data_IF_915798322015
#
_entry.id   IF_915798322015
#
_cell.length_a   1.000
_cell.length_b   1.000
_cell.length_c   1.000
_cell.angle_alpha   90.00
_cell.angle_beta   90.00
_cell.angle_gamma   90.00
#
_symmetry.space_group_name_H-M   'P 1'
#
loop_
_entity.id
_entity.type
_entity.pdbx_description
1 polymer ?
2 non-polymer ?
3 non-polymer ?
4 water ?
#
# COMPACT_ATOMS: atom_id res chain seq x y z
N UNK A 29 14.45 -27.41 -3.36
CA UNK A 29 13.14 -27.56 -4.00
C UNK A 29 12.31 -26.26 -3.92
N UNK A 30 11.26 -26.18 -4.74
CA UNK A 30 10.40 -24.98 -4.86
C UNK A 30 9.36 -24.90 -3.74
N UNK A 31 9.27 -23.75 -3.05
CA UNK A 31 8.25 -23.70 -2.00
C UNK A 31 6.84 -23.61 -2.57
N UNK A 32 5.83 -24.01 -1.79
CA UNK A 32 4.44 -23.90 -2.24
C UNK A 32 4.15 -22.46 -2.62
N UNK A 33 3.42 -22.29 -3.70
CA UNK A 33 2.91 -20.99 -4.06
C UNK A 33 1.53 -21.10 -4.67
N UNK A 34 0.73 -20.04 -4.56
CA UNK A 34 -0.63 -20.12 -5.11
C UNK A 34 -0.65 -20.23 -6.62
N UNK A 35 -1.58 -21.03 -7.14
CA UNK A 35 -1.67 -21.26 -8.59
C UNK A 35 -2.92 -20.60 -9.18
N UNK A 36 -3.81 -20.17 -8.30
CA UNK A 36 -5.03 -19.45 -8.67
C UNK A 36 -5.46 -18.53 -7.49
N UNK A 37 -6.33 -17.57 -7.77
CA UNK A 37 -6.62 -16.52 -6.80
C UNK A 37 -7.23 -17.08 -5.49
N UNK A 38 -8.01 -18.15 -5.56
CA UNK A 38 -8.61 -18.71 -4.33
C UNK A 38 -7.53 -19.39 -3.46
N UNK A 39 -6.38 -19.73 -4.03
CA UNK A 39 -5.32 -20.32 -3.21
C UNK A 39 -4.77 -19.36 -2.19
N UNK A 40 -5.04 -18.06 -2.34
CA UNK A 40 -4.61 -17.12 -1.34
C UNK A 40 -5.32 -17.37 0.01
N UNK A 41 -6.41 -18.14 0.00
CA UNK A 41 -7.05 -18.58 1.26
C UNK A 41 -6.05 -19.30 2.18
N UNK A 42 -5.08 -19.98 1.57
CA UNK A 42 -4.10 -20.77 2.37
C UNK A 42 -2.91 -19.98 2.88
N UNK A 43 -2.74 -18.76 2.43
CA UNK A 43 -1.65 -17.99 2.97
C UNK A 43 -2.05 -16.64 3.50
N UNK A 44 -3.23 -16.17 3.13
CA UNK A 44 -3.67 -14.84 3.58
C UNK A 44 -3.88 -14.78 5.10
N UNK A 45 -4.07 -15.94 5.74
CA UNK A 45 -4.18 -15.99 7.21
C UNK A 45 -2.88 -16.31 8.00
N UNK A 46 -1.76 -16.48 7.31
CA UNK A 46 -0.53 -16.82 8.02
C UNK A 46 0.09 -15.53 8.55
N UNK A 47 -0.56 -14.91 9.53
CA UNK A 47 -0.05 -13.64 10.05
C UNK A 47 1.17 -13.85 10.96
N UNK A 53 -2.90 -8.12 19.74
CA UNK A 53 -1.59 -7.79 20.29
C UNK A 53 -0.89 -6.57 19.69
N UNK A 54 -1.04 -5.44 20.37
CA UNK A 54 -0.43 -4.20 19.92
C UNK A 54 1.00 -4.17 20.50
N UNK A 55 2.00 -3.76 19.72
CA UNK A 55 3.37 -3.65 20.25
C UNK A 55 3.42 -2.57 21.34
N UNK A 56 4.41 -2.63 22.23
CA UNK A 56 4.41 -1.80 23.43
C UNK A 56 4.26 -0.31 23.15
N UNK A 57 4.80 0.15 22.01
CA UNK A 57 4.78 1.57 21.68
C UNK A 57 3.58 2.05 20.86
N UNK A 58 2.59 1.20 20.65
CA UNK A 58 1.37 1.58 19.91
C UNK A 58 0.53 2.59 20.66
N UNK A 59 0.02 3.62 19.95
CA UNK A 59 -0.79 4.63 20.64
C UNK A 59 -2.08 4.09 21.27
N UNK A 60 -2.57 2.94 20.83
CA UNK A 60 -3.73 2.37 21.48
C UNK A 60 -3.33 1.27 22.46
N UNK A 61 -2.04 1.15 22.77
CA UNK A 61 -1.54 -0.02 23.54
C UNK A 61 -2.25 -0.23 24.88
N UNK A 62 -2.57 0.87 25.56
CA UNK A 62 -3.27 0.87 26.85
C UNK A 62 -4.79 1.06 26.73
N UNK A 63 -5.32 1.00 25.52
CA UNK A 63 -6.77 1.22 25.38
C UNK A 63 -7.52 -0.09 25.11
N UNK A 64 -8.32 -0.55 26.07
CA UNK A 64 -9.09 -1.80 25.91
C UNK A 64 -10.14 -1.76 24.83
N UNK A 65 -10.83 -0.63 24.71
CA UNK A 65 -11.88 -0.47 23.73
C UNK A 65 -11.32 -0.53 22.29
N UNK A 66 -10.24 0.20 22.04
CA UNK A 66 -9.58 0.13 20.74
C UNK A 66 -9.08 -1.28 20.49
N UNK A 67 -8.54 -1.91 21.54
CA UNK A 67 -8.03 -3.28 21.43
C UNK A 67 -9.12 -4.21 20.97
N UNK A 68 -10.33 -4.00 21.51
CA UNK A 68 -11.48 -4.80 21.13
C UNK A 68 -11.90 -4.58 19.67
N UNK A 69 -11.87 -3.32 19.26
CA UNK A 69 -12.21 -2.94 17.89
C UNK A 69 -11.24 -3.59 16.93
N UNK A 70 -9.95 -3.57 17.29
CA UNK A 70 -8.96 -4.22 16.44
C UNK A 70 -9.15 -5.73 16.33
N UNK A 71 -9.52 -6.39 17.42
CA UNK A 71 -9.85 -7.82 17.32
C UNK A 71 -11.05 -8.04 16.38
N UNK A 72 -12.07 -7.17 16.47
CA UNK A 72 -13.20 -7.20 15.55
C UNK A 72 -12.69 -7.16 14.09
N UNK A 73 -11.82 -6.20 13.78
CA UNK A 73 -11.31 -6.13 12.40
C UNK A 73 -10.49 -7.34 12.01
N UNK A 74 -9.63 -7.81 12.90
CA UNK A 74 -8.79 -8.96 12.56
C UNK A 74 -9.65 -10.19 12.26
N UNK A 75 -10.70 -10.40 13.06
CA UNK A 75 -11.59 -11.54 12.82
C UNK A 75 -12.29 -11.50 11.48
N UNK A 76 -12.69 -10.31 11.04
CA UNK A 76 -13.32 -10.15 9.73
C UNK A 76 -12.38 -10.68 8.64
N UNK A 77 -11.12 -10.31 8.76
CA UNK A 77 -10.11 -10.73 7.79
C UNK A 77 -9.83 -12.22 7.89
N UNK A 78 -9.71 -12.73 9.12
CA UNK A 78 -9.41 -14.15 9.30
C UNK A 78 -10.52 -15.02 8.75
N UNK A 79 -11.76 -14.56 8.86
CA UNK A 79 -12.90 -15.36 8.41
C UNK A 79 -13.22 -15.19 6.94
N UNK A 80 -12.63 -14.16 6.32
CA UNK A 80 -12.86 -13.91 4.91
C UNK A 80 -12.32 -15.04 4.03
N UNK A 81 -13.08 -15.42 3.01
CA UNK A 81 -12.60 -16.41 2.02
C UNK A 81 -12.76 -15.85 0.61
N UNK A 82 -11.84 -16.17 -0.30
CA UNK A 82 -12.01 -15.67 -1.68
C UNK A 82 -13.40 -16.00 -2.22
N UNK A 83 -14.02 -15.00 -2.85
CA UNK A 83 -15.36 -15.13 -3.36
C UNK A 83 -16.39 -14.37 -2.50
N UNK A 84 -16.07 -14.18 -1.22
CA UNK A 84 -16.95 -13.41 -0.31
C UNK A 84 -17.01 -11.95 -0.71
N UNK A 85 -18.17 -11.31 -0.55
CA UNK A 85 -18.10 -9.84 -0.52
C UNK A 85 -17.30 -9.40 0.73
N UNK A 86 -16.49 -8.36 0.64
CA UNK A 86 -15.74 -7.92 1.81
C UNK A 86 -16.74 -7.30 2.79
N UNK A 87 -16.77 -7.82 4.03
CA UNK A 87 -17.78 -7.33 5.00
C UNK A 87 -17.76 -5.81 5.12
N UNK A 88 -18.94 -5.20 5.05
CA UNK A 88 -19.00 -3.78 5.21
C UNK A 88 -19.00 -3.41 6.68
N UNK A 89 -18.36 -2.29 6.98
CA UNK A 89 -18.12 -1.91 8.36
C UNK A 89 -18.84 -0.61 8.64
N UNK A 90 -19.51 -0.55 9.79
CA UNK A 90 -20.06 0.72 10.24
C UNK A 90 -18.97 1.37 11.08
N UNK A 91 -18.29 2.37 10.50
CA UNK A 91 -17.25 3.07 11.23
C UNK A 91 -17.81 4.02 12.30
N UNK A 92 -17.07 4.16 13.40
CA UNK A 92 -17.57 5.03 14.48
C UNK A 92 -17.38 6.50 14.14
N UNK A 93 -18.10 7.37 14.87
CA UNK A 93 -17.97 8.80 14.66
C UNK A 93 -16.50 9.21 14.89
N UNK A 94 -15.88 8.63 15.89
CA UNK A 94 -14.48 8.90 16.18
C UNK A 94 -13.54 8.48 15.00
N UNK A 95 -13.81 7.30 14.44
CA UNK A 95 -13.03 6.76 13.32
C UNK A 95 -13.17 7.66 12.10
N UNK A 96 -14.40 8.09 11.81
CA UNK A 96 -14.62 8.99 10.69
C UNK A 96 -13.93 10.36 10.87
N UNK A 97 -13.93 10.90 12.09
CA UNK A 97 -13.21 12.14 12.35
C UNK A 97 -11.71 12.03 12.12
N UNK A 98 -11.15 10.90 12.51
CA UNK A 98 -9.73 10.65 12.34
C UNK A 98 -9.42 10.64 10.85
N UNK A 99 -10.24 9.91 10.10
CA UNK A 99 -10.09 9.87 8.64
C UNK A 99 -10.20 11.27 8.03
N UNK A 100 -11.23 12.01 8.46
CA UNK A 100 -11.51 13.33 7.91
C UNK A 100 -10.36 14.27 8.17
N UNK A 101 -9.83 14.20 9.37
CA UNK A 101 -8.71 15.07 9.71
C UNK A 101 -7.50 14.83 8.81
N UNK A 102 -7.12 13.57 8.63
CA UNK A 102 -5.97 13.24 7.76
C UNK A 102 -6.27 13.56 6.29
N UNK A 103 -7.48 13.21 5.86
CA UNK A 103 -7.94 13.39 4.49
C UNK A 103 -7.88 14.85 4.07
N UNK A 104 -8.36 15.72 4.95
CA UNK A 104 -8.42 17.15 4.66
C UNK A 104 -7.06 17.75 4.42
N UNK A 105 -6.13 17.42 5.30
CA UNK A 105 -4.77 17.93 5.18
C UNK A 105 -3.99 17.34 3.98
N UNK A 106 -4.12 16.04 3.74
CA UNK A 106 -3.41 15.45 2.61
C UNK A 106 -3.90 16.04 1.30
N UNK A 107 -5.21 16.27 1.16
CA UNK A 107 -5.74 16.77 -0.11
C UNK A 107 -5.22 18.15 -0.44
N UNK A 108 -4.83 18.91 0.57
CA UNK A 108 -4.24 20.21 0.31
C UNK A 108 -2.89 20.10 -0.40
N UNK A 109 -2.21 18.99 -0.14
CA UNK A 109 -0.83 18.76 -0.61
C UNK A 109 -0.74 18.00 -1.91
N UNK A 110 -1.71 17.14 -2.18
CA UNK A 110 -1.62 16.30 -3.40
C UNK A 110 -1.40 17.07 -4.71
N UNK A 111 -2.13 18.21 -4.92
CA UNK A 111 -1.93 18.88 -6.21
C UNK A 111 -0.50 19.29 -6.49
N UNK A 112 0.23 19.69 -5.47
CA UNK A 112 1.60 20.12 -5.70
C UNK A 112 2.65 19.03 -5.44
N UNK A 113 2.23 17.90 -4.89
CA UNK A 113 3.15 16.83 -4.46
C UNK A 113 3.01 15.48 -5.18
N UNK A 114 1.79 15.06 -5.51
CA UNK A 114 1.56 13.73 -6.07
C UNK A 114 1.84 13.64 -7.55
N UNK A 115 2.22 12.44 -8.00
CA UNK A 115 2.43 12.22 -9.42
C UNK A 115 1.13 12.35 -10.19
N UNK A 116 1.19 12.62 -11.48
CA UNK A 116 -0.02 12.88 -12.25
C UNK A 116 -0.99 11.70 -12.29
N UNK A 117 -0.49 10.48 -12.28
CA UNK A 117 -1.38 9.32 -12.31
C UNK A 117 -2.27 9.27 -11.06
N UNK A 118 -1.69 9.60 -9.91
CA UNK A 118 -2.45 9.66 -8.66
C UNK A 118 -3.58 10.67 -8.76
N UNK A 119 -3.22 11.86 -9.22
CA UNK A 119 -4.15 12.98 -9.34
C UNK A 119 -5.25 12.67 -10.36
N UNK A 120 -4.94 11.88 -11.37
CA UNK A 120 -5.94 11.54 -12.36
C UNK A 120 -7.01 10.61 -11.79
N UNK A 121 -6.57 9.67 -10.95
CA UNK A 121 -7.47 8.65 -10.45
C UNK A 121 -8.21 9.00 -9.19
N UNK A 122 -7.64 9.87 -8.38
CA UNK A 122 -8.27 10.24 -7.12
C UNK A 122 -9.73 10.75 -7.29
N UNK A 123 -10.00 11.62 -8.26
CA UNK A 123 -11.40 12.05 -8.38
C UNK A 123 -12.42 10.99 -8.84
N UNK A 124 -11.98 9.97 -9.56
CA UNK A 124 -12.85 8.87 -9.94
C UNK A 124 -13.36 8.13 -8.69
N UNK A 125 -12.47 7.99 -7.70
CA UNK A 125 -12.79 7.33 -6.44
C UNK A 125 -13.67 8.15 -5.55
N UNK A 126 -13.51 9.46 -5.63
CA UNK A 126 -14.41 10.30 -4.87
C UNK A 126 -15.80 10.15 -5.43
N UNK A 127 -15.89 9.97 -6.73
CA UNK A 127 -17.17 9.87 -7.42
C UNK A 127 -17.85 8.51 -7.22
N UNK A 128 -17.08 7.45 -7.32
CA UNK A 128 -17.66 6.11 -7.37
C UNK A 128 -17.58 5.36 -6.05
N UNK A 129 -16.67 5.75 -5.15
CA UNK A 129 -16.47 4.99 -3.93
C UNK A 129 -16.71 5.83 -2.67
N UNK A 130 -17.19 7.06 -2.83
CA UNK A 130 -17.60 7.83 -1.64
C UNK A 130 -16.47 8.37 -0.79
N UNK A 131 -15.33 8.71 -1.40
CA UNK A 131 -14.26 9.39 -0.68
C UNK A 131 -14.73 10.79 -0.31
N UNK A 132 -15.02 11.04 0.97
CA UNK A 132 -15.41 12.36 1.41
C UNK A 132 -14.80 12.53 2.80
N UNK A 133 -14.67 13.78 3.25
CA UNK A 133 -14.15 14.03 4.59
C UNK A 133 -14.99 13.35 5.65
N UNK A 134 -16.29 13.20 5.41
CA UNK A 134 -17.12 12.63 6.47
C UNK A 134 -17.59 11.19 6.18
N UNK A 135 -16.84 10.49 5.33
CA UNK A 135 -17.19 9.14 4.99
C UNK A 135 -15.97 8.31 4.67
N UNK A 136 -15.78 7.23 5.42
CA UNK A 136 -14.72 6.25 5.09
C UNK A 136 -15.24 5.24 4.03
N UNK A 137 -14.59 5.16 2.86
CA UNK A 137 -15.02 4.24 1.81
C UNK A 137 -14.97 2.79 2.31
N UNK A 138 -15.86 1.94 1.80
CA UNK A 138 -15.87 0.52 2.09
C UNK A 138 -14.91 -0.23 1.19
N UNK A 139 -14.13 -1.18 1.73
CA UNK A 139 -13.18 -1.96 0.90
C UNK A 139 -13.94 -2.68 -0.23
N UNK A 140 -15.15 -3.16 0.03
CA UNK A 140 -15.87 -3.84 -1.05
C UNK A 140 -16.14 -2.92 -2.27
N UNK A 141 -16.55 -1.67 -2.04
CA UNK A 141 -16.82 -0.74 -3.16
C UNK A 141 -15.51 -0.44 -3.91
N UNK A 142 -14.46 -0.21 -3.15
CA UNK A 142 -13.13 0.02 -3.75
C UNK A 142 -12.64 -1.18 -4.56
N UNK A 143 -12.84 -2.37 -4.03
CA UNK A 143 -12.46 -3.56 -4.76
C UNK A 143 -13.22 -3.68 -6.09
N UNK A 144 -14.53 -3.44 -6.05
CA UNK A 144 -15.34 -3.49 -7.27
C UNK A 144 -14.91 -2.44 -8.28
N UNK A 145 -14.58 -1.23 -7.82
CA UNK A 145 -14.06 -0.19 -8.69
C UNK A 145 -12.76 -0.63 -9.35
N UNK A 146 -11.80 -1.12 -8.56
CA UNK A 146 -10.52 -1.60 -9.12
C UNK A 146 -10.66 -2.79 -10.06
N UNK A 147 -11.58 -3.71 -9.75
CA UNK A 147 -11.74 -4.87 -10.63
C UNK A 147 -12.13 -4.37 -12.03
N UNK A 148 -13.01 -3.37 -12.07
CA UNK A 148 -13.41 -2.75 -13.34
C UNK A 148 -12.26 -2.09 -14.08
N UNK A 149 -11.49 -1.27 -13.39
CA UNK A 149 -10.41 -0.51 -13.99
C UNK A 149 -9.17 -1.26 -14.45
N UNK A 150 -8.64 -2.14 -13.59
CA UNK A 150 -7.38 -2.85 -13.88
C UNK A 150 -7.42 -4.34 -13.50
N UNK A 151 -8.54 -4.82 -13.00
CA UNK A 151 -8.60 -6.20 -12.59
C UNK A 151 -8.02 -6.39 -11.19
N UNK A 152 -7.58 -5.30 -10.55
CA UNK A 152 -7.09 -5.43 -9.16
C UNK A 152 -8.28 -5.65 -8.24
N UNK A 153 -8.03 -6.33 -7.14
CA UNK A 153 -9.05 -6.56 -6.12
C UNK A 153 -8.42 -6.44 -4.75
N UNK A 154 -9.27 -6.29 -3.73
CA UNK A 154 -8.83 -6.16 -2.34
C UNK A 154 -9.14 -7.41 -1.55
N UNK A 155 -8.22 -7.77 -0.65
CA UNK A 155 -8.44 -8.82 0.32
C UNK A 155 -8.16 -8.23 1.69
N UNK A 156 -9.15 -8.26 2.64
CA UNK A 156 -8.84 -7.75 3.98
C UNK A 156 -7.79 -8.65 4.65
N UNK A 157 -6.81 -8.07 5.32
CA UNK A 157 -5.75 -8.87 5.94
C UNK A 157 -5.68 -8.55 7.44
N UNK A 158 -5.44 -9.56 8.27
CA UNK A 158 -5.46 -9.35 9.71
C UNK A 158 -4.26 -8.48 10.14
N UNK A 159 -3.07 -8.77 9.61
CA UNK A 159 -1.88 -8.03 9.99
C UNK A 159 -0.78 -8.46 9.04
N UNK A 160 0.48 -8.36 9.49
CA UNK A 160 1.66 -8.61 8.67
C UNK A 160 1.77 -10.07 8.21
N UNK A 161 2.01 -10.25 6.91
CA UNK A 161 2.27 -11.55 6.32
C UNK A 161 3.73 -11.64 5.92
N UNK A 162 4.25 -12.86 5.73
CA UNK A 162 5.59 -12.97 5.14
C UNK A 162 5.60 -12.24 3.81
N UNK A 163 6.79 -11.76 3.40
CA UNK A 163 6.85 -11.15 2.07
C UNK A 163 6.49 -12.14 0.99
N UNK A 164 6.82 -13.44 1.15
CA UNK A 164 6.43 -14.39 0.16
C UNK A 164 4.90 -14.37 -0.03
N UNK A 165 4.17 -14.46 1.08
CA UNK A 165 2.71 -14.50 1.02
C UNK A 165 2.11 -13.16 0.55
N UNK A 166 2.63 -12.05 1.06
CA UNK A 166 2.09 -10.74 0.67
C UNK A 166 2.29 -10.50 -0.83
N UNK A 167 3.52 -10.70 -1.32
CA UNK A 167 3.77 -10.49 -2.75
C UNK A 167 3.03 -11.49 -3.61
N UNK A 168 2.80 -12.71 -3.10
CA UNK A 168 2.08 -13.68 -3.92
C UNK A 168 0.69 -13.16 -4.28
N UNK A 169 0.07 -12.36 -3.42
CA UNK A 169 -1.26 -11.85 -3.75
C UNK A 169 -1.20 -10.99 -5.02
N UNK A 170 -0.15 -10.18 -5.14
CA UNK A 170 -0.02 -9.29 -6.29
C UNK A 170 0.00 -10.06 -7.60
N UNK A 171 0.49 -11.30 -7.57
CA UNK A 171 0.50 -12.10 -8.80
C UNK A 171 -0.89 -12.27 -9.38
N UNK A 172 -1.91 -12.21 -8.52
CA UNK A 172 -3.29 -12.36 -8.98
C UNK A 172 -4.03 -11.04 -8.92
N UNK A 173 -3.27 -9.96 -8.90
CA UNK A 173 -3.77 -8.61 -8.75
C UNK A 173 -4.64 -8.51 -7.52
N UNK A 174 -4.17 -9.11 -6.43
CA UNK A 174 -4.87 -8.99 -5.12
C UNK A 174 -3.99 -8.17 -4.20
N UNK A 175 -4.56 -7.10 -3.66
CA UNK A 175 -3.87 -6.30 -2.68
C UNK A 175 -4.39 -6.62 -1.29
N UNK A 176 -3.51 -7.18 -0.45
CA UNK A 176 -3.85 -7.45 0.97
C UNK A 176 -3.87 -6.15 1.70
N UNK A 177 -5.02 -5.85 2.28
CA UNK A 177 -5.35 -4.51 2.71
C UNK A 177 -5.86 -4.43 4.17
N UNK A 178 -5.36 -3.52 4.99
CA UNK A 178 -5.92 -3.38 6.34
C UNK A 178 -7.27 -2.65 6.34
N UNK A 179 -8.13 -3.00 7.29
CA UNK A 179 -9.51 -2.47 7.29
C UNK A 179 -9.76 -1.56 8.50
N UNK A 180 -8.89 -1.66 9.50
CA UNK A 180 -9.03 -0.89 10.72
C UNK A 180 -8.53 0.56 10.55
N UNK A 181 -8.84 1.38 11.54
CA UNK A 181 -8.43 2.78 11.52
C UNK A 181 -7.41 3.02 12.65
N UNK A 182 -6.43 3.89 12.41
CA UNK A 182 -5.47 4.29 13.43
C UNK A 182 -6.17 4.85 14.68
N UNK A 183 -5.48 4.82 15.81
CA UNK A 183 -6.03 5.37 17.05
C UNK A 183 -6.24 6.89 16.93
N UNK A 184 -7.37 7.36 17.45
CA UNK A 184 -7.73 8.77 17.32
C UNK A 184 -6.89 9.79 18.08
N UNK A 185 -6.07 9.30 19.02
CA UNK A 185 -5.21 10.18 19.79
C UNK A 185 -4.21 10.92 18.90
N UNK A 186 -3.71 10.27 17.85
CA UNK A 186 -2.81 10.96 16.90
C UNK A 186 -3.17 10.60 15.46
N UNK A 187 -4.06 11.38 14.86
CA UNK A 187 -4.52 11.13 13.50
C UNK A 187 -3.41 11.27 12.45
N UNK A 188 -2.41 12.07 12.77
CA UNK A 188 -1.25 12.31 11.91
C UNK A 188 -0.12 11.27 11.98
N UNK A 189 -0.16 10.36 12.95
CA UNK A 189 0.82 9.28 12.99
C UNK A 189 0.26 7.87 13.21
N UNK A 190 0.83 6.91 12.51
CA UNK A 190 0.47 5.49 12.68
C UNK A 190 1.75 4.66 12.54
N UNK A 191 1.99 3.71 13.47
CA UNK A 191 3.22 2.92 13.37
C UNK A 191 3.14 1.79 12.36
N UNK A 192 2.04 1.76 11.60
CA UNK A 192 1.69 0.60 10.79
C UNK A 192 0.73 1.05 9.73
N UNK A 193 0.57 0.25 8.69
CA UNK A 193 -0.48 0.59 7.73
C UNK A 193 -1.85 0.52 8.43
N UNK A 194 -2.75 1.43 8.07
CA UNK A 194 -4.12 1.32 8.50
C UNK A 194 -4.97 1.56 7.27
N UNK A 195 -6.27 1.74 7.40
CA UNK A 195 -7.06 1.68 6.18
C UNK A 195 -7.02 3.10 5.56
N UNK A 196 -6.68 4.11 6.35
CA UNK A 196 -6.46 5.43 5.75
C UNK A 196 -5.29 5.40 4.77
N UNK A 197 -4.20 4.77 5.19
CA UNK A 197 -3.04 4.55 4.33
C UNK A 197 -3.44 3.74 3.07
N UNK A 198 -4.23 2.69 3.24
CA UNK A 198 -4.61 1.89 2.06
C UNK A 198 -5.44 2.70 1.07
N UNK A 199 -6.44 3.39 1.58
CA UNK A 199 -7.40 4.04 0.72
C UNK A 199 -6.85 5.29 0.06
N UNK A 200 -6.05 6.04 0.80
CA UNK A 200 -5.51 7.28 0.26
C UNK A 200 -4.13 7.09 -0.39
N UNK A 201 -3.34 6.17 0.14
CA UNK A 201 -2.01 5.95 -0.39
C UNK A 201 -1.99 4.98 -1.56
N UNK A 202 -2.63 3.83 -1.40
CA UNK A 202 -2.49 2.74 -2.39
C UNK A 202 -3.53 2.70 -3.50
N UNK A 203 -4.79 2.83 -3.14
CA UNK A 203 -5.86 2.56 -4.10
C UNK A 203 -5.83 3.40 -5.39
N UNK A 204 -5.58 4.73 -5.29
CA UNK A 204 -5.63 5.49 -6.56
C UNK A 204 -4.63 5.02 -7.61
N UNK A 205 -3.48 4.51 -7.21
CA UNK A 205 -2.53 4.05 -8.24
C UNK A 205 -2.84 2.62 -8.73
N UNK A 206 -3.45 1.78 -7.90
CA UNK A 206 -3.84 0.45 -8.37
C UNK A 206 -4.87 0.57 -9.47
N UNK A 207 -5.54 1.72 -9.56
CA UNK A 207 -6.50 1.98 -10.61
C UNK A 207 -5.85 2.39 -11.93
N UNK A 208 -4.52 2.51 -11.93
CA UNK A 208 -3.78 2.92 -13.13
C UNK A 208 -3.17 1.71 -13.84
N UNK A 209 -3.52 1.49 -15.12
CA UNK A 209 -3.04 0.26 -15.78
C UNK A 209 -1.52 0.00 -15.73
N UNK A 210 -0.68 1.00 -16.00
CA UNK A 210 0.77 0.80 -15.97
C UNK A 210 1.27 0.44 -14.59
N UNK A 211 0.70 1.08 -13.57
CA UNK A 211 1.11 0.78 -12.19
C UNK A 211 0.64 -0.61 -11.78
N UNK A 212 -0.59 -0.97 -12.17
CA UNK A 212 -1.13 -2.29 -11.89
C UNK A 212 -0.28 -3.39 -12.53
N UNK A 213 0.19 -3.17 -13.76
CA UNK A 213 1.05 -4.15 -14.41
C UNK A 213 2.38 -4.29 -13.67
N UNK A 214 2.96 -3.17 -13.32
CA UNK A 214 4.20 -3.11 -12.58
C UNK A 214 4.08 -3.90 -11.29
N UNK A 215 3.01 -3.63 -10.54
CA UNK A 215 2.79 -4.32 -9.29
C UNK A 215 2.60 -5.83 -9.47
N UNK A 216 1.76 -6.22 -10.44
CA UNK A 216 1.51 -7.65 -10.66
C UNK A 216 2.82 -8.39 -10.98
N UNK A 217 3.70 -7.75 -11.74
CA UNK A 217 4.92 -8.45 -12.14
C UNK A 217 5.87 -8.66 -10.98
N UNK A 218 5.79 -7.79 -9.97
CA UNK A 218 6.53 -8.06 -8.74
C UNK A 218 6.01 -9.36 -8.12
N UNK A 219 4.68 -9.49 -8.02
CA UNK A 219 4.09 -10.72 -7.50
C UNK A 219 4.43 -11.95 -8.31
N UNK A 220 4.32 -11.82 -9.63
CA UNK A 220 4.61 -12.97 -10.52
C UNK A 220 6.05 -13.44 -10.39
N UNK A 221 6.98 -12.49 -10.30
CA UNK A 221 8.37 -12.85 -10.15
C UNK A 221 8.62 -13.57 -8.84
N UNK A 222 7.86 -13.23 -7.81
CA UNK A 222 8.11 -13.80 -6.49
C UNK A 222 7.64 -15.27 -6.36
N UNK A 223 6.71 -15.70 -7.22
CA UNK A 223 6.07 -17.00 -7.03
C UNK A 223 7.08 -18.13 -7.12
N UNK A 224 7.25 -18.87 -6.03
CA UNK A 224 8.19 -19.99 -6.01
C UNK A 224 9.64 -19.60 -6.04
N UNK A 225 9.93 -18.30 -5.93
CA UNK A 225 11.31 -17.83 -5.97
C UNK A 225 12.04 -18.16 -4.66
N UNK A 226 13.36 -18.08 -4.69
CA UNK A 226 14.16 -18.31 -3.48
C UNK A 226 13.88 -17.29 -2.40
N UNK A 227 14.19 -17.62 -1.16
CA UNK A 227 14.02 -16.64 -0.07
C UNK A 227 14.76 -15.34 -0.34
N UNK A 228 16.01 -15.45 -0.77
CA UNK A 228 16.81 -14.26 -1.12
C UNK A 228 16.10 -13.41 -2.20
N UNK A 229 15.61 -14.08 -3.25
CA UNK A 229 14.94 -13.35 -4.31
C UNK A 229 13.68 -12.66 -3.78
N UNK A 230 12.89 -13.36 -2.99
CA UNK A 230 11.71 -12.73 -2.41
C UNK A 230 12.07 -11.48 -1.57
N UNK A 231 13.11 -11.52 -0.75
CA UNK A 231 13.45 -10.35 0.05
C UNK A 231 13.86 -9.17 -0.83
N UNK A 232 14.61 -9.45 -1.89
CA UNK A 232 15.02 -8.41 -2.82
C UNK A 232 13.84 -7.82 -3.53
N UNK A 233 12.89 -8.66 -3.92
CA UNK A 233 11.65 -8.15 -4.54
C UNK A 233 10.83 -7.27 -3.60
N UNK A 234 10.75 -7.69 -2.32
CA UNK A 234 10.02 -6.93 -1.30
C UNK A 234 10.67 -5.56 -1.08
N UNK A 235 12.00 -5.52 -1.12
CA UNK A 235 12.67 -4.24 -0.91
C UNK A 235 12.44 -3.30 -2.11
N UNK A 236 12.48 -3.85 -3.31
CA UNK A 236 12.16 -3.07 -4.50
C UNK A 236 10.71 -2.56 -4.46
N UNK A 237 9.80 -3.44 -4.06
CA UNK A 237 8.40 -3.06 -3.81
C UNK A 237 8.32 -1.88 -2.83
N UNK A 238 9.04 -2.00 -1.71
CA UNK A 238 8.97 -0.98 -0.68
C UNK A 238 9.40 0.41 -1.20
N UNK A 239 10.48 0.43 -1.98
CA UNK A 239 11.01 1.70 -2.49
C UNK A 239 10.35 2.21 -3.77
N UNK A 240 9.31 1.52 -4.22
CA UNK A 240 8.52 2.00 -5.35
C UNK A 240 7.09 2.16 -4.90
N UNK A 241 6.38 1.05 -4.71
CA UNK A 241 4.97 1.12 -4.29
C UNK A 241 4.79 1.86 -2.96
N UNK A 242 5.68 1.66 -1.99
CA UNK A 242 5.46 2.34 -0.69
C UNK A 242 6.17 3.72 -0.58
N UNK A 243 7.37 3.87 -1.13
CA UNK A 243 8.12 5.11 -0.96
C UNK A 243 8.75 5.71 -2.21
N UNK A 244 8.20 5.35 -3.36
CA UNK A 244 8.75 5.78 -4.63
C UNK A 244 8.46 7.26 -4.95
N UNK A 245 9.41 7.86 -5.66
CA UNK A 245 9.23 9.18 -6.26
C UNK A 245 9.26 9.02 -7.77
N UNK A 246 8.68 9.97 -8.51
CA UNK A 246 8.85 9.91 -9.95
C UNK A 246 9.22 11.31 -10.40
N UNK A 247 9.80 11.40 -11.61
CA UNK A 247 10.16 12.66 -12.26
C UNK A 247 9.20 12.92 -13.42
N UNK A 248 8.50 14.03 -13.37
CA UNK A 248 7.52 14.34 -14.39
C UNK A 248 7.67 15.77 -14.84
N UNK A 249 7.85 15.95 -16.16
CA UNK A 249 8.10 17.29 -16.70
C UNK A 249 9.19 17.97 -15.87
N UNK A 250 10.23 17.20 -15.51
CA UNK A 250 11.36 17.77 -14.81
C UNK A 250 11.21 17.97 -13.32
N UNK A 251 10.02 17.69 -12.78
CA UNK A 251 9.73 17.90 -11.35
C UNK A 251 9.68 16.56 -10.62
N UNK A 252 10.15 16.56 -9.37
CA UNK A 252 10.00 15.39 -8.52
C UNK A 252 8.60 15.33 -7.89
N UNK A 253 7.93 14.21 -8.10
CA UNK A 253 6.62 13.92 -7.49
C UNK A 253 6.61 12.59 -6.72
N UNK A 254 5.59 12.43 -5.90
CA UNK A 254 5.47 11.26 -5.05
C UNK A 254 4.47 10.28 -5.58
N UNK A 255 4.84 8.97 -5.61
CA UNK A 255 3.82 7.96 -5.88
C UNK A 255 3.76 6.88 -4.79
N UNK A 256 4.74 6.85 -3.91
CA UNK A 256 4.74 5.83 -2.83
C UNK A 256 3.59 6.05 -1.83
N UNK A 257 2.84 4.97 -1.55
CA UNK A 257 1.67 5.07 -0.67
C UNK A 257 1.99 5.54 0.73
N UNK A 258 3.16 5.13 1.24
CA UNK A 258 3.64 5.53 2.55
C UNK A 258 3.87 7.02 2.65
N UNK A 259 4.26 7.63 1.53
CA UNK A 259 4.39 9.08 1.47
C UNK A 259 3.05 9.76 1.31
N UNK A 260 2.21 9.23 0.41
CA UNK A 260 0.90 9.84 0.10
C UNK A 260 -0.11 9.81 1.27
N UNK A 261 0.17 9.01 2.31
CA UNK A 261 -0.73 8.99 3.46
C UNK A 261 -0.10 9.59 4.70
N UNK A 262 1.08 10.18 4.55
CA UNK A 262 1.78 10.79 5.70
C UNK A 262 2.12 12.25 5.46
N UNK A 263 1.45 13.18 6.16
CA UNK A 263 1.68 14.61 5.87
C UNK A 263 3.12 15.03 6.06
N UNK A 264 3.75 14.57 7.14
CA UNK A 264 5.10 15.07 7.39
C UNK A 264 6.12 14.48 6.40
N UNK A 265 6.03 13.20 6.06
CA UNK A 265 7.03 12.66 5.16
C UNK A 265 6.78 13.05 3.70
N UNK A 266 5.52 13.26 3.34
CA UNK A 266 5.15 13.74 2.00
C UNK A 266 5.84 15.06 1.75
N UNK A 267 5.79 15.94 2.74
CA UNK A 267 6.47 17.24 2.67
C UNK A 267 7.99 17.11 2.67
N UNK A 268 8.50 16.24 3.55
CA UNK A 268 9.95 16.05 3.67
C UNK A 268 10.55 15.51 2.39
N UNK A 269 9.84 14.56 1.78
CA UNK A 269 10.37 13.88 0.62
C UNK A 269 10.65 14.84 -0.54
N UNK A 270 9.87 15.91 -0.65
CA UNK A 270 10.10 16.86 -1.73
C UNK A 270 10.77 18.12 -1.23
N UNK A 271 11.27 18.04 -0.01
CA UNK A 271 12.05 19.13 0.58
C UNK A 271 13.48 19.06 0.04
N UNK A 272 14.22 20.13 0.16
CA UNK A 272 15.56 20.18 -0.38
C UNK A 272 16.52 19.15 0.20
N UNK A 273 16.40 18.93 1.50
CA UNK A 273 17.27 18.01 2.24
C UNK A 273 17.28 16.52 1.92
N UNK A 274 16.13 15.92 1.61
CA UNK A 274 16.08 14.48 1.43
C UNK A 274 17.08 13.93 0.41
N UNK A 275 17.69 12.80 0.73
CA UNK A 275 18.66 12.17 -0.17
C UNK A 275 17.88 11.36 -1.19
N UNK A 276 18.13 11.64 -2.46
CA UNK A 276 17.45 10.99 -3.55
C UNK A 276 18.38 10.35 -4.60
N UNK A 277 18.01 9.15 -5.07
CA UNK A 277 18.83 8.39 -6.03
C UNK A 277 17.94 7.80 -7.13
N UNK A 278 18.51 7.50 -8.29
CA UNK A 278 17.67 6.85 -9.31
C UNK A 278 17.29 5.43 -8.88
N UNK A 279 16.07 5.00 -9.23
CA UNK A 279 15.65 3.64 -8.96
C UNK A 279 16.52 2.71 -9.82
N UNK A 280 17.16 1.74 -9.17
CA UNK A 280 18.02 0.80 -9.84
C UNK A 280 17.95 -0.45 -8.99
N UNK A 281 17.26 -1.48 -9.49
CA UNK A 281 16.99 -2.58 -8.54
C UNK A 281 18.19 -3.19 -7.87
N UNK A 282 19.29 -3.40 -8.59
CA UNK A 282 20.46 -4.04 -7.99
C UNK A 282 20.99 -3.20 -6.84
N UNK A 283 20.89 -1.90 -6.95
CA UNK A 283 21.28 -1.05 -5.84
C UNK A 283 20.17 -0.83 -4.80
N UNK A 284 18.97 -0.53 -5.27
CA UNK A 284 17.83 -0.31 -4.33
C UNK A 284 17.60 -1.50 -3.38
N UNK A 285 17.81 -2.72 -3.87
CA UNK A 285 17.44 -3.88 -3.07
C UNK A 285 18.40 -4.09 -1.88
N UNK A 286 19.48 -3.32 -1.85
CA UNK A 286 20.42 -3.42 -0.72
C UNK A 286 20.06 -2.45 0.42
N UNK A 287 19.10 -1.58 0.15
CA UNK A 287 18.75 -0.56 1.11
C UNK A 287 17.81 -1.08 2.18
N UNK A 288 18.07 -0.71 3.44
CA UNK A 288 17.19 -1.11 4.53
C UNK A 288 15.87 -0.36 4.45
N UNK A 289 14.77 -1.04 4.79
CA UNK A 289 13.44 -0.45 4.78
C UNK A 289 13.11 0.01 6.20
N UNK A 290 13.04 1.32 6.38
CA UNK A 290 12.76 1.90 7.69
C UNK A 290 11.27 2.03 7.95
N UNK A 291 10.83 1.59 9.13
CA UNK A 291 9.43 1.63 9.52
C UNK A 291 9.09 2.75 10.52
N UNK A 292 9.96 2.99 11.49
CA UNK A 292 9.73 3.97 12.55
C UNK A 292 10.25 5.38 12.33
N UNK A 293 10.94 5.62 11.22
CA UNK A 293 11.48 6.94 10.94
C UNK A 293 11.26 7.27 9.48
N UNK A 294 11.50 8.52 9.11
CA UNK A 294 11.57 8.87 7.69
C UNK A 294 12.56 7.90 7.04
N UNK A 295 12.43 7.67 5.74
CA UNK A 295 13.47 6.94 5.01
C UNK A 295 14.77 7.74 4.98
N UNK A 296 15.91 7.06 4.85
CA UNK A 296 17.20 7.74 4.74
C UNK A 296 17.43 8.18 3.30
N UNK A 297 16.78 7.48 2.36
CA UNK A 297 16.95 7.74 0.94
C UNK A 297 15.65 7.40 0.21
N UNK A 298 15.38 8.14 -0.86
CA UNK A 298 14.23 7.84 -1.73
C UNK A 298 14.72 7.57 -3.14
N UNK A 299 14.04 6.67 -3.85
CA UNK A 299 14.41 6.33 -5.21
C UNK A 299 13.44 6.88 -6.23
N UNK A 300 14.00 7.42 -7.31
CA UNK A 300 13.20 8.05 -8.35
C UNK A 300 13.05 7.18 -9.55
N UNK A 301 11.81 6.86 -9.88
CA UNK A 301 11.58 6.13 -11.10
C UNK A 301 11.29 7.16 -12.18
N UNK A 302 11.72 6.88 -13.41
CA UNK A 302 11.48 7.79 -14.53
C UNK A 302 10.00 7.72 -14.95
N UNK A 303 9.42 6.53 -14.85
CA UNK A 303 8.01 6.27 -15.13
C UNK A 303 7.68 4.89 -14.63
N UNK A 304 6.39 4.54 -14.55
CA UNK A 304 6.01 3.17 -14.17
C UNK A 304 6.44 2.18 -15.24
N UNK A 305 6.38 2.61 -16.50
CA UNK A 305 6.84 1.73 -17.59
C UNK A 305 8.34 1.43 -17.43
N UNK A 306 9.13 2.44 -17.10
CA UNK A 306 10.57 2.22 -16.94
C UNK A 306 10.92 1.39 -15.73
N UNK A 307 10.24 1.63 -14.60
CA UNK A 307 10.45 0.81 -13.40
C UNK A 307 10.14 -0.65 -13.72
N UNK A 308 9.07 -0.86 -14.45
CA UNK A 308 8.66 -2.18 -14.87
C UNK A 308 9.75 -2.83 -15.73
N UNK A 309 10.28 -2.07 -16.69
CA UNK A 309 11.37 -2.63 -17.50
C UNK A 309 12.60 -2.98 -16.66
N UNK A 310 12.95 -2.09 -15.74
CA UNK A 310 14.12 -2.36 -14.89
C UNK A 310 13.92 -3.58 -14.04
N UNK A 311 12.70 -3.81 -13.56
CA UNK A 311 12.45 -5.03 -12.77
C UNK A 311 12.54 -6.28 -13.63
N UNK A 312 12.09 -6.19 -14.87
CA UNK A 312 12.20 -7.31 -15.79
C UNK A 312 13.67 -7.72 -15.99
N UNK A 313 14.53 -6.73 -16.19
CA UNK A 313 15.96 -7.00 -16.39
C UNK A 313 16.51 -7.64 -15.12
N UNK A 314 16.12 -7.10 -13.98
CA UNK A 314 16.60 -7.53 -12.66
C UNK A 314 16.16 -8.95 -12.30
N UNK A 315 14.88 -9.25 -12.51
CA UNK A 315 14.39 -10.56 -12.10
C UNK A 315 15.09 -11.70 -12.86
N UNK A 316 15.57 -11.40 -14.08
CA UNK A 316 16.35 -12.41 -14.79
C UNK A 316 17.61 -12.83 -14.00
N UNK A 317 18.19 -11.92 -13.25
CA UNK A 317 19.42 -12.18 -12.51
C UNK A 317 19.24 -12.89 -11.14
N UNK A 318 18.02 -12.95 -10.59
CA UNK A 318 17.84 -13.53 -9.27
C UNK A 318 16.99 -14.82 -9.19
#
# INVERSE_FOLDING_TARGET
MKHHHHHHHGAAGTSLYKKAGENLYFQGSVPWFPKKISDLDHCANRVLMYGSELDADHPGFKDNVYRKRRKYFADLAMNYKHGDPIPKVEFTEEEIKTWGTVFQELNKLYPTHACREYLKNLPLLSKYCGYREDNIPQLEDVSNFLKERTGFSIRPVAGYLSPRDFLSGLAFRVFHCTQYVRHSSDPFYTPEPDTCHELLGHVPLLAEPSFAQFSQEIGLASLGASEEAVQKLATCYFFTVEFGLCKQDGQLRVFGAGLLSSISELKHALSGHAKVKPFDPKITCKQECLITTFQDVYFVSESFEDAKEKMREFTKTIKRPFGVKY
#
